data_IF_365447135519
#
_entry.id   IF_365447135519
#
_cell.length_a   1.000
_cell.length_b   1.000
_cell.length_c   1.000
_cell.angle_alpha   90.00
_cell.angle_beta   90.00
_cell.angle_gamma   90.00
#
_symmetry.space_group_name_H-M   'P 1'
#
loop_
_entity.id
_entity.type
_entity.pdbx_description
1 polymer ?
#
# COMPACT_ATOMS: atom_id res chain seq x y z
N UNK A 1 -8.40 18.82 -1.02
CA UNK A 1 -8.30 17.54 -0.31
C UNK A 1 -8.10 18.49 1.12
N UNK A 2 -9.24 17.55 1.94
CA UNK A 2 -9.27 17.83 3.74
C UNK A 2 -8.71 16.28 4.39
N UNK A 3 -7.53 16.71 4.62
CA UNK A 3 -6.65 15.68 6.00
C UNK A 3 -7.34 15.76 7.07
N UNK A 4 -7.56 14.17 7.44
CA UNK A 4 -7.86 13.78 8.70
C UNK A 4 -7.41 14.13 9.89
N UNK A 5 -7.51 14.61 11.30
CA UNK A 5 -7.03 15.22 11.90
C UNK A 5 -5.95 14.25 12.67
N UNK A 6 -5.90 12.91 12.85
CA UNK A 6 -4.99 11.77 13.01
C UNK A 6 -4.37 11.41 11.97
N UNK A 7 -4.26 12.20 10.75
CA UNK A 7 -3.05 12.35 9.57
C UNK A 7 -2.38 13.43 10.24
N UNK A 8 -2.78 14.62 10.40
CA UNK A 8 -2.07 15.78 10.69
C UNK A 8 -1.03 15.50 12.22
N UNK A 9 -2.07 14.80 13.12
CA UNK A 9 -1.22 14.55 14.28
C UNK A 9 -0.15 13.46 14.28
N UNK A 10 -0.36 12.59 13.03
CA UNK A 10 0.86 11.37 12.96
C UNK A 10 2.39 12.65 12.16
N UNK A 11 1.85 13.59 11.23
CA UNK A 11 2.91 14.43 10.32
C UNK A 11 2.91 15.10 11.10
N UNK A 12 2.47 15.73 12.16
CA UNK A 12 3.23 16.49 13.12
C UNK A 12 4.35 15.63 14.17
N UNK A 13 3.95 14.59 14.56
CA UNK A 13 4.87 13.74 15.25
C UNK A 13 6.05 13.26 14.92
N UNK A 14 5.86 12.81 13.38
CA UNK A 14 6.75 12.62 12.83
C UNK A 14 7.83 13.65 12.21
N UNK A 15 8.64 14.21 13.00
CA UNK A 15 9.55 15.12 12.29
C UNK A 15 10.49 15.09 11.34
N UNK A 16 11.08 13.00 11.18
CA UNK A 16 11.69 12.78 10.22
C UNK A 16 11.38 11.36 10.15
N UNK A 17 11.75 10.36 9.27
CA UNK A 17 11.21 9.05 8.72
C UNK A 17 10.30 8.94 7.45
N UNK A 18 9.46 7.40 7.65
CA UNK A 18 8.57 6.88 6.53
C UNK A 18 7.23 6.76 7.22
N UNK A 19 6.03 7.95 6.46
CA UNK A 19 5.29 7.73 7.04
C UNK A 19 4.31 6.59 5.65
N UNK A 20 4.63 7.08 4.29
CA UNK A 20 3.69 6.26 3.67
C UNK A 20 3.69 7.07 2.49
N UNK A 21 2.93 6.52 1.24
CA UNK A 21 2.25 7.03 -0.13
C UNK A 21 1.35 6.73 -0.61
N UNK A 22 0.54 7.64 -1.46
CA UNK A 22 -0.66 7.41 -1.41
C UNK A 22 -2.27 8.50 -1.04
N UNK A 23 -3.17 8.12 -1.03
CA UNK A 23 -4.19 8.88 -0.66
C UNK A 23 -4.49 8.99 1.00
N UNK A 24 -4.24 9.73 2.09
CA UNK A 24 -4.44 9.56 3.45
C UNK A 24 -5.83 9.54 3.90
N UNK A 25 -6.75 9.73 2.49
CA UNK A 25 -8.51 9.76 3.34
C UNK A 25 -9.10 8.42 2.33
N UNK A 26 -8.21 7.65 1.64
CA UNK A 26 -8.58 6.11 1.33
C UNK A 26 -8.99 5.07 2.41
N UNK A 27 -10.13 4.13 1.87
CA UNK A 27 -10.28 3.22 2.80
C UNK A 27 -9.71 2.16 2.99
N UNK A 28 -8.61 1.60 2.00
CA UNK A 28 -7.80 0.68 1.71
C UNK A 28 -6.16 1.46 1.66
N UNK A 29 -5.43 0.56 3.14
CA UNK A 29 -4.56 0.11 3.33
C UNK A 29 -3.36 -0.84 3.00
N UNK A 30 -2.28 -0.59 2.00
CA UNK A 30 -1.63 -1.66 1.40
C UNK A 30 -0.27 -1.65 2.30
N UNK A 31 -0.03 -2.70 2.95
CA UNK A 31 1.18 -2.70 3.86
C UNK A 31 2.08 -3.92 3.24
N UNK A 32 3.59 -3.16 2.78
CA UNK A 32 4.48 -4.19 2.10
C UNK A 32 5.70 -4.21 3.17
N UNK A 33 6.33 -4.66 3.08
CA UNK A 33 7.92 -5.35 4.01
C UNK A 33 8.52 -4.11 4.34
N UNK A 34 9.27 -3.83 3.00
CA UNK A 34 10.33 -2.75 3.02
C UNK A 34 10.02 -1.76 1.70
N UNK A 35 10.90 -0.97 1.39
CA UNK A 35 11.02 -0.11 0.13
C UNK A 35 11.89 -0.41 -0.34
N UNK A 36 12.11 -1.23 -1.95
CA UNK A 36 12.21 -1.71 -2.93
C UNK A 36 13.49 -0.55 -3.69
N UNK A 37 14.60 -0.20 -2.66
CA UNK A 37 15.53 1.19 -3.19
C UNK A 37 16.82 0.75 -2.54
N UNK A 38 17.86 0.59 -3.70
CA UNK A 38 19.40 0.41 -3.37
C UNK A 38 19.66 1.76 -2.97
N UNK A 39 20.23 2.28 -1.70
CA UNK A 39 20.39 3.46 -1.24
C UNK A 39 21.96 3.60 -1.69
N UNK A 40 22.82 3.51 -2.30
CA UNK A 40 23.74 3.58 -3.01
C UNK A 40 23.94 3.66 -4.14
N UNK A 41 22.84 2.53 -4.62
CA UNK A 41 22.52 3.43 -6.71
C UNK A 41 21.53 4.17 -7.19
N UNK A 42 20.67 4.20 -5.99
CA UNK A 42 19.23 5.30 -6.39
C UNK A 42 19.17 6.72 -5.02
N UNK A 43 20.87 7.10 -4.80
CA UNK A 43 20.43 8.15 -3.57
C UNK A 43 19.49 9.33 -4.25
N UNK A 44 19.13 9.90 -4.68
CA UNK A 44 17.63 10.60 -4.94
C UNK A 44 16.36 10.10 -4.94
N UNK A 45 16.50 9.08 -5.02
CA UNK A 45 15.24 8.15 -5.31
C UNK A 45 15.09 7.99 -3.31
N UNK A 46 15.99 7.33 -3.07
CA UNK A 46 15.67 6.85 -1.79
C UNK A 46 15.74 8.31 -1.06
N UNK A 47 16.22 9.37 -0.96
CA UNK A 47 16.02 10.87 -0.61
C UNK A 47 14.79 11.10 -0.77
N UNK A 48 13.83 11.54 -1.39
CA UNK A 48 12.51 11.72 -2.25
C UNK A 48 11.73 10.81 -1.64
N UNK A 49 11.36 9.58 -1.57
CA UNK A 49 10.62 8.77 -1.27
C UNK A 49 10.53 8.25 0.32
N UNK A 50 11.45 7.87 0.95
CA UNK A 50 12.14 7.61 2.05
C UNK A 50 12.50 8.73 3.08
N UNK A 51 13.77 9.05 2.59
CA UNK A 51 14.30 9.78 4.10
C UNK A 51 13.30 11.09 4.06
N UNK A 52 13.27 11.71 3.66
CA UNK A 52 12.64 12.92 3.31
C UNK A 52 10.91 12.80 3.23
N UNK A 53 10.26 11.65 3.26
CA UNK A 53 8.76 11.24 3.39
C UNK A 53 8.15 12.39 4.47
N UNK A 54 8.27 12.18 5.73
CA UNK A 54 7.77 13.16 6.82
C UNK A 54 7.91 14.41 6.51
N UNK A 55 9.02 14.97 6.09
CA UNK A 55 9.37 16.59 5.92
C UNK A 55 7.86 16.99 4.03
N UNK A 56 8.39 15.90 3.03
CA UNK A 56 7.26 16.29 2.36
C UNK A 56 5.74 16.44 2.91
N UNK A 57 5.22 15.12 3.83
CA UNK A 57 3.89 15.01 4.07
C UNK A 57 3.51 16.18 4.67
N UNK A 58 4.73 16.66 6.06
CA UNK A 58 4.56 18.25 6.33
C UNK A 58 4.29 19.21 5.63
N UNK A 59 5.07 19.32 4.04
CA UNK A 59 4.90 20.15 3.58
C UNK A 59 3.52 20.12 2.88
N UNK A 60 3.05 19.06 1.93
CA UNK A 60 1.81 18.68 0.81
C UNK A 60 0.49 19.27 2.65
N UNK A 61 0.70 18.64 3.65
CA UNK A 61 -0.45 18.66 4.98
C UNK A 61 -0.41 20.28 5.27
N UNK A 62 0.92 21.05 4.85
CA UNK A 62 0.62 22.91 5.61
C UNK A 62 0.16 23.59 4.65
N UNK A 63 0.17 22.74 3.32
CA UNK A 63 -0.15 23.77 1.91
C UNK A 63 -2.17 23.12 1.77
N UNK A 64 -2.11 22.15 1.78
CA UNK A 64 -3.41 21.41 1.75
C UNK A 64 -3.36 20.97 0.35
N UNK A 65 -1.84 20.43 -0.21
CA UNK A 65 -2.04 20.00 -1.39
C UNK A 65 -3.08 18.55 -1.82
N UNK A 66 -3.82 18.43 -2.28
CA UNK A 66 -4.50 17.20 -2.90
C UNK A 66 -3.89 16.36 -3.56
N UNK A 67 -4.49 15.23 -3.94
CA UNK A 67 -4.25 14.24 -4.79
C UNK A 67 -4.81 14.98 -6.23
N UNK A 68 -5.45 16.02 -6.70
CA UNK A 68 -6.11 16.57 -7.71
C UNK A 68 -4.68 17.81 -8.11
N UNK A 69 -3.98 17.82 -7.50
CA UNK A 69 -2.72 18.41 -8.08
C UNK A 69 -1.76 17.75 -8.59
N UNK A 70 -1.67 16.41 -8.46
CA UNK A 70 -1.02 15.75 -9.40
C UNK A 70 -0.74 15.72 -10.82
N UNK A 71 -0.12 16.26 -11.56
CA UNK A 71 0.12 16.39 -12.59
C UNK A 71 0.73 15.51 -13.81
N UNK A 72 -0.01 14.48 -13.85
CA UNK A 72 0.40 12.74 -14.23
C UNK A 72 0.86 13.19 -15.85
N UNK A 73 0.91 14.22 -17.16
CA UNK A 73 2.29 14.69 -17.85
C UNK A 73 2.89 15.13 -17.49
N UNK A 74 3.77 15.40 -16.42
CA UNK A 74 4.98 15.89 -15.76
C UNK A 74 5.60 14.31 -15.07
N UNK A 75 6.57 14.23 -15.39
CA UNK A 75 7.85 12.86 -15.12
C UNK A 75 8.04 13.25 -13.71
N UNK A 76 7.35 13.47 -12.73
CA UNK A 76 7.70 13.64 -11.30
C UNK A 76 7.66 12.53 -9.96
N UNK A 77 9.26 12.11 -10.72
CA UNK A 77 9.42 10.95 -9.42
C UNK A 77 9.06 12.08 -8.09
N UNK A 78 8.31 11.26 -7.32
CA UNK A 78 8.33 11.58 -5.78
C UNK A 78 7.16 12.68 -5.24
N UNK A 79 6.00 12.45 -6.33
CA UNK A 79 4.53 12.86 -5.36
C UNK A 79 3.96 11.82 -4.41
N UNK A 80 4.04 11.99 -3.45
CA UNK A 80 3.76 11.39 -2.09
C UNK A 80 2.37 10.64 -2.21
N UNK A 81 1.31 11.72 -2.87
CA UNK A 81 0.36 11.53 -3.05
C UNK A 81 -0.38 10.17 -4.17
N UNK A 82 0.65 10.56 -5.20
CA UNK A 82 0.49 9.30 -6.72
C UNK A 82 1.44 9.36 -7.01
N UNK A 83 2.52 8.61 -6.17
CA UNK A 83 3.81 8.25 -6.60
C UNK A 83 3.77 7.77 -8.42
N UNK A 84 4.55 7.80 -9.08
CA UNK A 84 4.76 7.07 -10.84
C UNK A 84 3.17 7.47 -11.26
N UNK A 85 2.46 8.81 -11.07
CA UNK A 85 1.14 8.82 -11.90
C UNK A 85 1.48 8.79 -13.51
N UNK A 86 2.23 9.06 -14.13
CA UNK A 86 2.47 8.70 -15.59
C UNK A 86 2.87 7.45 -16.35
N UNK A 87 3.09 6.24 -15.02
CA UNK A 87 2.91 4.87 -15.63
C UNK A 87 1.53 4.34 -15.74
N UNK A 88 1.94 3.41 -16.66
CA UNK A 88 0.55 2.44 -17.87
C UNK A 88 0.29 1.60 -17.00
N UNK A 89 -0.48 1.11 -17.44
CA UNK A 89 -1.35 -0.31 -16.59
C UNK A 89 -1.22 -1.63 -17.49
N UNK A 90 0.48 -1.82 -17.41
CA UNK A 90 1.39 -3.07 -17.88
C UNK A 90 2.63 -3.08 -17.26
N UNK A 91 3.28 -4.24 -17.43
CA UNK A 91 4.35 -4.40 -17.02
C UNK A 91 5.69 -4.02 -17.61
N UNK A 92 6.55 -2.95 -17.26
CA UNK A 92 7.84 -2.94 -17.65
C UNK A 92 8.63 -4.48 -17.49
N UNK A 93 9.48 -4.90 -18.22
CA UNK A 93 10.68 -5.79 -18.58
C UNK A 93 11.33 -6.07 -18.99
N UNK A 94 12.60 -6.66 -19.14
CA UNK A 94 13.25 -6.88 -19.63
C UNK A 94 14.68 -5.57 -19.68
N UNK A 95 15.35 -5.88 -20.30
CA UNK A 95 16.51 -4.35 -20.08
C UNK A 95 16.69 -3.92 -21.82
N UNK A 96 17.04 -2.64 -21.80
CA UNK A 96 17.39 -1.87 -23.08
C UNK A 96 18.93 -2.31 -23.63
N UNK A 97 19.78 -3.12 -22.91
CA UNK A 97 20.95 -3.61 -23.08
C UNK A 97 20.99 -4.45 -23.67
N UNK A 98 20.40 -5.35 -23.44
CA UNK A 98 19.59 -6.83 -24.10
C UNK A 98 18.97 -6.53 -25.22
N UNK A 99 18.33 -5.45 -25.54
CA UNK A 99 17.28 -5.57 -26.59
C UNK A 99 15.89 -5.84 -26.29
N UNK A 100 15.76 -6.34 -25.62
CA UNK A 100 14.25 -7.45 -25.17
C UNK A 100 13.47 -6.60 -24.15
N UNK A 101 13.57 -4.91 -23.71
CA UNK A 101 12.68 -4.25 -23.30
C UNK A 101 11.37 -4.19 -23.48
N UNK A 102 10.46 -4.87 -23.00
CA UNK A 102 8.66 -4.45 -23.06
C UNK A 102 8.15 -3.73 -21.94
N UNK A 103 7.24 -2.68 -22.79
CA UNK A 103 5.97 -1.57 -22.07
C UNK A 103 6.76 -1.31 -21.71
N UNK A 104 7.66 -0.13 -22.19
CA UNK A 104 8.29 1.17 -21.55
C UNK A 104 8.03 2.06 -20.88
N UNK A 105 6.75 2.46 -21.16
CA UNK A 105 6.14 3.36 -20.01
C UNK A 105 5.35 2.64 -19.21
N UNK A 106 5.36 1.00 -18.98
CA UNK A 106 4.75 0.27 -17.57
C UNK A 106 5.10 0.74 -16.07
N UNK A 107 5.35 -0.28 -15.26
CA UNK A 107 5.37 -0.72 -13.96
C UNK A 107 5.93 -1.54 -13.51
N UNK A 108 6.08 -1.43 -12.65
CA UNK A 108 7.13 -2.53 -11.99
C UNK A 108 5.73 -3.59 -11.46
N UNK A 109 6.18 -4.58 -11.48
CA UNK A 109 5.26 -6.08 -11.55
C UNK A 109 3.95 -5.71 -10.09
N UNK A 110 4.82 -5.68 -8.79
CA UNK A 110 4.38 -5.40 -7.61
C UNK A 110 3.01 -4.33 -7.77
N UNK A 111 3.68 -2.99 -8.24
CA UNK A 111 2.26 -2.04 -8.69
C UNK A 111 1.61 -2.47 -10.25
N UNK A 112 1.35 -3.09 -10.67
CA UNK A 112 0.72 -3.57 -11.55
C UNK A 112 -0.40 -4.40 -11.22
N UNK A 113 0.18 -5.31 -9.62
CA UNK A 113 -0.73 -6.16 -9.33
C UNK A 113 -1.73 -5.55 -8.43
N UNK A 114 -0.95 -4.47 -7.54
CA UNK A 114 -1.91 -3.24 -7.03
C UNK A 114 -3.02 -2.85 -7.25
N UNK A 115 -2.74 -2.02 -9.12
CA UNK A 115 -3.71 -1.95 -9.84
C UNK A 115 -4.67 -3.05 -10.37
N UNK A 116 -4.21 -4.06 -10.02
CA UNK A 116 -4.94 -5.44 -10.33
C UNK A 116 -6.12 -5.58 -9.83
N UNK A 117 -5.65 -5.65 -8.49
CA UNK A 117 -6.38 -5.57 -7.46
C UNK A 117 -7.64 -4.54 -6.85
N UNK A 118 -6.92 -3.19 -7.19
CA UNK A 118 -8.27 -2.13 -7.16
C UNK A 118 -9.11 -2.06 -8.03
N UNK A 119 -8.71 -2.54 -9.51
CA UNK A 119 -9.69 -2.94 -10.23
C UNK A 119 -11.03 -3.59 -10.12
N UNK A 120 -10.22 -5.15 -9.54
CA UNK A 120 -11.35 -5.88 -8.83
C UNK A 120 -12.31 -5.31 -7.98
N UNK A 121 -11.79 -4.76 -7.08
CA UNK A 121 -12.25 -4.34 -5.80
C UNK A 121 -13.26 -3.46 -6.08
N UNK A 122 -12.94 -2.42 -7.03
CA UNK A 122 -13.88 -1.30 -7.40
C UNK A 122 -15.17 -1.63 -8.81
N UNK A 123 -14.57 -2.85 -9.22
CA UNK A 123 -15.71 -3.36 -10.57
C UNK A 123 -16.77 -3.84 -9.84
N UNK A 124 -16.04 -4.71 -8.18
CA UNK A 124 -17.25 -5.41 -7.85
C UNK A 124 -18.11 -4.28 -6.84
N UNK A 125 -17.39 -3.58 -6.11
CA UNK A 125 -18.08 -2.38 -5.78
C UNK A 125 -19.26 -1.39 -6.59
N UNK A 126 -18.83 -0.48 -7.78
CA UNK A 126 -19.15 0.22 -8.58
C UNK A 126 -19.52 -0.33 -9.63
N UNK A 127 -20.58 -0.55 -10.00
CA UNK A 127 -21.14 -1.12 -11.12
C UNK A 127 -20.89 0.11 -12.52
N UNK A 128 -20.50 1.12 -12.38
CA UNK A 128 -20.10 1.74 -13.73
C UNK A 128 -18.61 1.83 -13.61
N UNK A 129 -17.56 1.52 -12.89
CA UNK A 129 -16.24 1.32 -13.26
C UNK A 129 -15.96 1.59 -14.91
N UNK A 130 -15.39 1.93 -15.29
CA UNK A 130 -14.30 1.71 -16.09
C UNK A 130 -13.67 0.58 -16.14
N UNK A 131 -13.37 -0.50 -16.88
CA UNK A 131 -12.20 -1.39 -16.96
C UNK A 131 -10.85 -0.86 -17.30
N UNK A 132 -9.78 -0.82 -16.88
CA UNK A 132 -8.84 -0.69 -17.26
C UNK A 132 -8.28 -1.39 -18.45
N UNK A 133 -7.59 -0.76 -19.30
CA UNK A 133 -6.35 -0.97 -20.33
C UNK A 133 -5.06 -0.85 -20.13
N UNK A 134 -4.36 -1.37 -21.28
CA UNK A 134 -2.82 -1.55 -20.99
C UNK A 134 -2.35 0.23 -21.17
N UNK A 135 -3.05 0.87 -21.73
CA UNK A 135 -2.94 2.67 -22.21
C UNK A 135 -3.44 3.22 -21.18
N UNK A 136 -4.30 2.43 -20.45
CA UNK A 136 -4.52 3.79 -18.78
C UNK A 136 -3.63 3.77 -18.13
N UNK A 137 -3.42 4.93 -17.19
CA UNK A 137 -2.52 5.39 -16.39
C UNK A 137 -2.76 4.41 -15.07
N UNK A 138 -2.13 4.16 -13.89
CA UNK A 138 -2.30 3.64 -12.79
C UNK A 138 -3.16 4.87 -11.87
N UNK A 139 -3.55 4.60 -11.31
CA UNK A 139 -4.87 5.35 -10.33
C UNK A 139 -4.80 4.34 -8.63
N UNK A 140 -4.33 3.56 -8.52
CA UNK A 140 -4.50 2.63 -7.24
C UNK A 140 -4.28 3.85 -6.21
N UNK A 141 -3.31 4.47 -6.28
CA UNK A 141 -2.72 5.73 -5.35
C UNK A 141 -3.81 6.55 -4.81
N UNK A 142 -4.63 6.85 -5.67
CA UNK A 142 -5.94 7.65 -5.27
C UNK A 142 -6.81 7.13 -4.52
N UNK A 143 -6.85 5.53 -4.52
CA UNK A 143 -7.94 4.54 -3.53
C UNK A 143 -7.18 3.46 -2.72
N UNK A 144 -6.07 4.40 -2.40
CA UNK A 144 -5.38 3.32 -1.17
C UNK A 144 -4.08 4.33 -0.60
N UNK A 145 -3.74 3.83 0.53
CA UNK A 145 -2.79 4.32 1.12
C UNK A 145 -1.66 3.40 0.57
N UNK A 146 -0.61 3.56 1.04
CA UNK A 146 0.36 2.60 1.29
C UNK A 146 2.09 2.81 1.92
N UNK A 147 2.06 1.98 3.19
CA UNK A 147 3.27 1.84 3.71
C UNK A 147 4.25 0.41 3.59
N UNK A 148 5.08 0.49 4.39
CA UNK A 148 5.72 -0.46 4.63
C UNK A 148 6.01 -1.27 6.11
N UNK A 149 6.22 -2.47 6.81
CA UNK A 149 6.50 -2.81 8.29
C UNK A 149 7.65 -2.22 8.42
N UNK A 150 8.78 -2.31 7.80
CA UNK A 150 10.49 -1.57 7.93
C UNK A 150 10.05 -0.62 6.75
N UNK A 151 11.04 0.43 7.47
CA UNK A 151 11.92 2.12 6.46
C UNK A 151 13.20 1.39 5.97
N UNK A 152 13.76 0.63 6.64
CA UNK A 152 14.97 0.33 5.91
C UNK A 152 14.85 -0.65 5.02
N UNK A 153 15.37 0.80 3.51
CA UNK A 153 15.39 0.49 2.73
C UNK A 153 16.13 -0.47 1.97
N UNK A 154 16.46 -1.85 1.61
CA UNK A 154 17.33 -2.52 0.76
C UNK A 154 16.25 -2.92 -0.16
N UNK A 155 17.50 -3.65 -1.25
CA UNK A 155 17.38 -4.09 -2.86
C UNK A 155 16.94 -5.99 -2.65
N UNK A 156 17.23 -6.14 -1.58
CA UNK A 156 16.88 -7.91 -0.82
C UNK A 156 16.69 -7.65 0.66
N UNK A 157 15.68 -8.50 1.37
CA UNK A 157 15.55 -8.95 3.00
C UNK A 157 16.89 -9.02 3.79
N UNK A 158 17.81 -10.38 2.48
CA UNK A 158 19.03 -10.96 3.60
C UNK A 158 19.74 -10.36 3.93
N UNK A 159 19.85 -8.92 4.00
CA UNK A 159 20.88 -8.04 4.08
C UNK A 159 20.93 -7.49 5.25
N UNK A 160 19.89 -7.03 6.32
CA UNK A 160 20.27 -6.27 7.98
C UNK A 160 19.45 -6.50 8.89
N UNK A 161 20.11 -6.67 9.69
CA UNK A 161 19.65 -7.03 11.65
C UNK A 161 18.86 -5.71 11.32
N UNK A 162 18.78 -4.44 10.62
CA UNK A 162 18.61 -3.04 10.47
C UNK A 162 17.17 -3.74 10.82
N UNK A 163 16.55 -4.28 9.66
CA UNK A 163 15.20 -4.46 8.81
C UNK A 163 14.22 -4.70 10.09
N UNK A 164 14.79 -5.71 11.17
CA UNK A 164 13.68 -6.73 11.89
C UNK A 164 13.53 -5.43 13.22
N UNK A 165 14.87 -4.88 13.68
CA UNK A 165 15.06 -3.47 14.38
C UNK A 165 13.74 -2.47 13.83
N UNK A 166 13.52 -2.01 13.16
CA UNK A 166 13.07 -0.94 11.91
C UNK A 166 12.05 -1.19 12.12
N UNK A 167 11.15 -3.03 11.85
CA UNK A 167 9.78 -3.55 12.19
C UNK A 167 9.51 -2.90 13.12
N UNK A 168 10.33 -3.61 14.83
CA UNK A 168 9.97 -3.70 16.09
C UNK A 168 9.83 -1.63 16.10
N UNK A 169 10.61 -0.65 15.59
CA UNK A 169 10.30 0.57 15.95
C UNK A 169 8.93 1.49 15.19
N UNK A 170 8.78 1.22 13.73
CA UNK A 170 7.74 1.29 13.39
C UNK A 170 6.01 1.04 14.12
N UNK A 171 6.40 -0.12 14.98
CA UNK A 171 5.12 -0.63 15.38
C UNK A 171 4.71 0.74 16.30
N UNK A 172 5.26 1.54 16.73
CA UNK A 172 4.63 2.69 17.50
C UNK A 172 4.30 4.02 16.57
N UNK A 173 4.64 3.72 15.26
CA UNK A 173 3.77 4.40 14.37
C UNK A 173 2.49 3.57 13.27
N UNK A 174 2.30 2.20 13.22
CA UNK A 174 1.46 1.99 12.68
C UNK A 174 0.43 1.51 13.52
N UNK A 175 0.76 1.82 14.92
CA UNK A 175 -0.13 1.61 16.08
C UNK A 175 -0.83 3.25 16.65
N UNK A 176 -0.22 4.08 15.65
CA UNK A 176 -1.57 5.45 15.27
C UNK A 176 -2.92 5.24 15.13
N UNK A 177 -3.69 6.38 15.54
CA UNK A 177 -5.25 6.06 15.05
C UNK A 177 -5.17 6.27 13.74
N UNK A 178 -4.50 6.95 12.65
CA UNK A 178 -4.20 7.29 11.47
C UNK A 178 -4.70 5.88 10.68
N UNK A 179 -3.14 4.98 11.23
CA UNK A 179 -3.09 3.77 10.62
C UNK A 179 -4.21 2.84 10.82
N UNK A 180 -4.82 2.53 12.06
CA UNK A 180 -5.55 1.78 13.00
C UNK A 180 -6.97 2.69 12.36
N UNK A 181 -7.59 3.82 11.97
CA UNK A 181 -9.00 3.98 11.17
C UNK A 181 -8.91 3.59 9.76
N UNK A 182 -8.00 2.95 9.02
CA UNK A 182 -7.98 2.37 7.73
C UNK A 182 -9.35 0.58 8.34
N UNK A 183 -10.26 0.73 8.02
CA UNK A 183 -10.99 -0.15 7.69
C UNK A 183 -10.83 -1.63 7.19
N UNK A 184 -10.07 -1.14 5.78
CA UNK A 184 -9.67 -2.82 4.99
C UNK A 184 -7.92 -2.69 4.99
N UNK A 185 -7.10 -3.38 5.52
CA UNK A 185 -5.93 -3.54 5.68
C UNK A 185 -5.90 -4.48 4.90
N UNK A 186 -4.45 -4.52 3.57
CA UNK A 186 -4.09 -5.80 3.11
C UNK A 186 -2.48 -5.73 2.63
N UNK A 187 -1.86 -6.94 3.94
CA UNK A 187 -0.76 -6.99 4.12
C UNK A 187 -0.07 -7.81 3.17
N UNK A 188 0.25 -7.57 2.49
CA UNK A 188 0.95 -8.21 1.24
C UNK A 188 2.80 -8.31 1.83
N UNK A 189 2.98 -9.10 2.72
CA UNK A 189 3.61 -9.70 3.10
C UNK A 189 4.89 -10.93 3.41
N UNK A 190 4.12 -11.57 2.93
CA UNK A 190 4.00 -13.32 3.26
C UNK A 190 4.69 -13.61 4.48
N UNK A 191 5.40 -14.18 5.21
CA UNK A 191 6.17 -14.71 6.45
C UNK A 191 6.45 -13.66 7.00
N UNK A 192 6.96 -12.67 6.53
CA UNK A 192 7.93 -11.54 7.41
C UNK A 192 7.48 -11.30 8.65
N UNK A 193 6.18 -10.79 9.37
CA UNK A 193 5.66 -10.56 10.13
C UNK A 193 6.17 -11.76 11.35
N UNK A 194 6.17 -13.28 10.53
CA UNK A 194 6.70 -13.75 12.08
C UNK A 194 8.14 -14.20 11.42
N UNK A 195 9.05 -13.63 10.98
CA UNK A 195 10.22 -13.79 10.81
C UNK A 195 10.92 -12.74 11.64
N UNK A 196 10.15 -11.78 11.75
CA UNK A 196 10.71 -10.35 12.43
C UNK A 196 10.43 -9.66 13.72
N UNK A 197 9.19 -10.13 13.80
CA UNK A 197 8.18 -9.91 15.07
C UNK A 197 7.53 -10.83 16.17
N UNK A 198 6.95 -11.81 15.03
CA UNK A 198 6.47 -12.40 15.62
C UNK A 198 4.50 -13.03 15.21
N UNK A 199 3.75 -13.73 15.52
CA UNK A 199 2.50 -14.14 15.26
C UNK A 199 1.69 -12.78 15.41
N UNK A 200 2.12 -12.19 16.93
CA UNK A 200 0.98 -10.47 17.12
C UNK A 200 1.09 -9.76 16.62
N UNK A 201 1.63 -9.91 15.73
CA UNK A 201 2.14 -8.30 15.00
C UNK A 201 1.32 -7.70 14.61
N UNK A 202 0.06 -8.40 14.10
CA UNK A 202 -0.55 -7.22 13.27
C UNK A 202 -2.16 -7.37 14.48
N UNK A 203 -2.08 -7.98 15.70
CA UNK A 203 -2.82 -7.46 16.72
C UNK A 203 -2.29 -6.62 17.35
N UNK A 204 -1.05 -6.37 17.48
CA UNK A 204 -0.18 -5.30 18.30
C UNK A 204 -0.60 -3.75 17.74
N UNK A 205 -0.20 -3.96 15.99
CA UNK A 205 -0.39 -2.64 15.31
C UNK A 205 -2.21 -2.42 15.28
N UNK A 206 -2.74 -2.76 14.74
CA UNK A 206 -4.15 -3.01 14.39
C UNK A 206 -5.53 -3.09 15.63
N UNK A 207 -5.31 -3.78 16.90
CA UNK A 207 -6.05 -3.79 17.70
C UNK A 207 -7.28 -4.91 17.00
N UNK A 208 -6.64 -6.22 16.21
CA UNK A 208 -7.48 -7.54 15.64
C UNK A 208 -6.56 -8.44 15.75
N UNK A 209 -7.90 -9.46 15.49
CA UNK A 209 -8.42 -11.14 16.12
C UNK A 209 -7.88 -11.41 15.15
N UNK A 210 -6.78 -12.57 15.11
CA UNK A 210 -6.73 -13.45 14.10
C UNK A 210 -8.42 -14.56 14.25
N UNK A 211 -8.99 -14.94 12.64
CA UNK A 211 -10.00 -15.47 12.27
C UNK A 211 -9.80 -16.85 11.69
N UNK A 212 -8.73 -16.74 11.26
CA UNK A 212 -8.15 -18.49 10.30
C UNK A 212 -7.60 -18.04 9.20
N UNK A 213 -7.37 -19.30 8.27
CA UNK A 213 -7.15 -18.83 6.91
C UNK A 213 -8.05 -19.12 5.90
N UNK A 214 -9.07 -17.94 4.92
CA UNK A 214 -9.41 -18.71 3.71
C UNK A 214 -8.71 -19.45 2.65
N UNK A 215 -8.51 -20.32 2.81
CA UNK A 215 -7.86 -21.44 1.68
C UNK A 215 -8.83 -21.29 0.32
N UNK A 216 -8.03 -21.30 -0.65
CA UNK A 216 -8.61 -21.84 -1.98
C UNK A 216 -7.31 -22.48 -2.61
N UNK A 217 -8.33 -23.84 -3.21
CA UNK A 217 -7.43 -25.17 -3.20
C UNK A 217 -6.00 -24.71 -5.05
N UNK A 218 -6.23 -23.48 -5.11
CA UNK A 218 -5.08 -22.99 -5.75
C UNK A 218 -4.07 -22.33 -4.97
N UNK A 219 -4.09 -21.18 -4.08
CA UNK A 219 -3.23 -20.44 -2.92
C UNK A 219 -3.29 -20.90 -1.76
N UNK A 220 -1.90 -20.70 -1.74
CA UNK A 220 -1.33 -21.44 -0.33
C UNK A 220 -1.77 -21.00 0.74
N UNK A 221 -2.18 -19.75 1.20
CA UNK A 221 -3.22 -18.91 2.49
C UNK A 221 -3.42 -17.43 1.85
N UNK A 222 -4.48 -17.49 2.95
CA UNK A 222 -5.16 -15.91 2.80
C UNK A 222 -5.55 -15.46 4.22
N UNK A 223 -4.94 -15.23 5.27
CA UNK A 223 -4.90 -15.45 6.58
C UNK A 223 -5.75 -14.02 6.77
N UNK A 224 -7.28 -14.26 7.45
CA UNK A 224 -8.03 -12.99 8.00
C UNK A 224 -7.91 -12.79 9.03
N UNK A 225 -7.88 -11.46 9.97
CA UNK A 225 -8.29 -11.08 11.16
C UNK A 225 -9.31 -9.81 11.01
N UNK A 226 -9.86 -9.73 12.33
CA UNK A 226 -11.03 -8.45 12.20
C UNK A 226 -10.65 -8.11 13.78
N UNK A 227 -11.17 -6.75 13.66
CA UNK A 227 -11.84 -5.68 14.47
C UNK A 227 -13.22 -5.83 14.61
N UNK A 228 -13.58 -6.72 15.45
CA UNK A 228 -15.56 -6.93 15.71
C UNK A 228 -15.83 -4.92 16.25
N UNK A 229 -15.53 -3.98 15.84
CA UNK A 229 -15.90 -2.71 16.83
C UNK A 229 -16.92 -1.89 16.09
N UNK A 230 -18.48 -2.33 16.23
CA UNK A 230 -19.26 -1.48 15.87
C UNK A 230 -19.18 -0.18 15.21
N UNK A 231 -18.13 0.87 15.91
CA UNK A 231 -17.67 2.06 15.82
C UNK A 231 -16.76 2.60 15.20
N UNK A 232 -15.47 1.30 14.44
CA UNK A 232 -14.25 0.97 13.90
C UNK A 232 -14.12 0.20 13.62
N UNK A 233 -14.97 -1.20 12.70
CA UNK A 233 -14.68 -2.07 11.99
C UNK A 233 -13.40 -2.03 11.22
N UNK A 234 -12.32 -3.46 11.36
CA UNK A 234 -11.38 -3.20 10.20
C UNK A 234 -11.05 -5.25 9.79
N UNK A 235 -11.03 -5.08 8.71
CA UNK A 235 -10.57 -6.56 7.81
C UNK A 235 -9.25 -6.35 7.57
N UNK A 236 -8.34 -7.27 7.98
CA UNK A 236 -7.32 -7.46 8.03
C UNK A 236 -6.61 -8.76 6.90
N UNK A 237 -6.66 -8.33 5.60
CA UNK A 237 -6.55 -9.77 4.60
C UNK A 237 -4.45 -9.52 4.63
N UNK A 238 -4.08 -10.99 5.63
CA UNK A 238 -2.38 -11.33 5.50
C UNK A 238 -2.16 -12.41 4.50
N UNK A 239 -1.48 -11.95 3.66
CA UNK A 239 -1.27 -12.75 2.18
C UNK A 239 0.52 -12.36 1.80
N UNK A 240 0.54 -13.69 0.72
CA UNK A 240 1.75 -13.69 0.15
C UNK A 240 2.18 -12.40 -0.42
N UNK A 241 3.46 -12.03 -0.83
CA UNK A 241 3.89 -11.17 -1.91
C UNK A 241 3.35 -10.66 -3.13
N UNK A 242 3.07 -9.34 -3.55
CA UNK A 242 2.84 -9.13 -4.83
C UNK A 242 3.95 -9.02 -5.96
N UNK A 243 5.22 -8.98 -5.59
CA UNK A 243 6.28 -8.49 -6.33
C UNK A 243 6.50 -9.79 -6.96
N UNK A 244 5.62 -11.19 -7.40
CA UNK A 244 5.92 -12.07 -8.26
C UNK A 244 4.14 -12.49 -8.80
N UNK A 245 4.26 -13.18 -9.64
CA UNK A 245 3.23 -13.56 -10.73
C UNK A 245 1.95 -14.40 -9.80
N UNK A 246 0.95 -13.53 -9.51
CA UNK A 246 -0.59 -13.57 -8.67
C UNK A 246 -1.64 -13.98 -9.76
N UNK A 247 -2.50 -14.72 -9.77
CA UNK A 247 -3.49 -15.00 -10.73
C UNK A 247 -4.94 -14.05 -10.22
N UNK A 248 -5.49 -14.06 -11.91
CA UNK A 248 -6.67 -13.48 -11.11
C UNK A 248 -7.82 -13.65 -10.12
N UNK A 249 -7.80 -15.29 -10.10
CA UNK A 249 -8.65 -16.00 -9.15
C UNK A 249 -8.40 -15.25 -7.63
N UNK A 250 -6.90 -15.28 -7.25
CA UNK A 250 -6.84 -14.87 -5.65
C UNK A 250 -7.22 -14.01 -5.82
N UNK A 251 -6.94 -12.59 -6.46
CA UNK A 251 -7.14 -10.97 -6.27
C UNK A 251 -8.72 -11.09 -6.37
N UNK A 252 -9.49 -11.96 -7.14
CA UNK A 252 -10.86 -11.39 -7.19
C UNK A 252 -11.14 -12.38 -5.39
N UNK A 253 -10.94 -13.36 -4.66
CA UNK A 253 -11.12 -14.15 -3.55
C UNK A 253 -10.88 -12.66 -2.77
N UNK A 254 -9.78 -11.70 -2.69
CA UNK A 254 -9.17 -10.43 -1.59
C UNK A 254 -10.14 -9.57 -2.19
N UNK A 255 -10.70 -9.29 -3.64
CA UNK A 255 -11.57 -8.42 -3.45
C UNK A 255 -12.72 -8.62 -3.49
N UNK A 256 -13.50 -9.92 -3.44
CA UNK A 256 -14.96 -10.17 -2.59
C UNK A 256 -14.43 -9.84 -1.41
N UNK A 257 -13.98 -10.55 -0.36
CA UNK A 257 -14.34 -10.31 0.83
C UNK A 257 -13.84 -8.49 1.47
N UNK A 258 -12.99 -8.18 1.02
CA UNK A 258 -13.34 -6.69 0.71
C UNK A 258 -14.50 -5.88 0.82
N UNK A 259 -14.73 -6.39 -0.62
CA UNK A 259 -16.66 -5.82 -0.70
C UNK A 259 -17.54 -6.59 -0.06
N UNK A 260 -17.46 -7.58 0.04
CA UNK A 260 -18.34 -8.06 1.38
C UNK A 260 -17.97 -7.49 3.04
N UNK A 261 -17.31 -7.46 2.90
CA UNK A 261 -16.81 -6.76 4.85
C UNK A 261 -17.25 -4.92 4.30
N UNK A 262 -17.13 -4.38 3.46
CA UNK A 262 -17.38 -2.96 3.04
C UNK A 262 -19.31 -3.14 3.32
N UNK A 263 -19.65 -4.04 2.68
CA UNK A 263 -21.21 -4.10 2.94
C UNK A 263 -22.17 -3.89 4.24
N UNK A 264 -21.25 -5.29 4.41
CA UNK A 264 -21.63 -5.54 6.22
C UNK A 264 -21.33 -4.67 7.19
N UNK A 265 -20.31 -3.77 6.88
CA UNK A 265 -20.16 -2.61 7.86
C UNK A 265 -21.15 -1.26 7.33
N UNK A 266 -21.29 -1.30 5.89
CA UNK A 266 -21.85 0.39 5.76
C UNK A 266 -20.66 0.76 5.36
N UNK A 267 -19.18 0.54 4.92
CA UNK A 267 -18.25 1.42 4.61
C UNK A 267 -18.38 2.19 3.30
N UNK A 268 -18.33 3.27 2.73
CA UNK A 268 -18.08 3.75 2.05
C UNK A 268 -16.27 3.78 1.20
N UNK A 269 -16.42 2.87 0.50
CA UNK A 269 -15.13 3.00 0.12
C UNK A 269 -14.38 3.59 -0.72
N UNK A 270 -14.94 5.00 -1.41
CA UNK A 270 -14.88 5.75 -2.10
C UNK A 270 -14.37 6.67 -0.89
N UNK A 271 -12.39 7.45 -1.22
CA UNK A 271 -12.48 8.31 -0.23
C UNK A 271 -12.93 9.43 -0.68
N UNK A 272 -12.93 10.36 0.56
CA UNK A 272 -13.58 12.04 0.92
C UNK A 272 -12.92 12.70 0.42
N UNK A 273 -13.43 13.42 -0.42
CA UNK A 273 -12.83 14.61 -1.48
C UNK A 273 -12.56 15.72 -0.48
#
# INVERSE_FOLDING_TARGET
MKYSDEFKALVNYMLDGYIGHGNPNAKILFLGQEPAIDREANIEQYKNEIAGNAGQWRNIVSNGIGYESVDSSIIEFGSLLHPWANQKFQVRSGSEEAGNLKGTEGTARTWYNYQKLINKIFELYLKDRKTMTKEDHLDFHRLSFHTDMSDAAYKSHTESVDGKQSVVERVSILSSDFFRNFPIVIAAVGHFPRETYGDEYFGDIFNVEFLGNEETGLYKWMNVSVRNEVSNPMLLIHTPQFSSSISGRYLDQIAKRVVDFAKEHNINLMPEE
#
